data_IF_148440281408
#
_entry.id   IF_148440281408
#
_cell.length_a   1.000
_cell.length_b   1.000
_cell.length_c   1.000
_cell.angle_alpha   90.00
_cell.angle_beta   90.00
_cell.angle_gamma   90.00
#
_symmetry.space_group_name_H-M   'P 1'
#
loop_
_entity.id
_entity.type
_entity.pdbx_description
1 polymer ?
#
# COMPACT_ATOMS: atom_id res chain seq x y z
N UNK A 1 -19.34 6.79 2.13
CA UNK A 1 -20.22 6.88 2.95
C UNK A 1 -20.21 5.43 3.80
N UNK A 2 -21.44 5.20 4.73
CA UNK A 2 -21.22 4.14 5.71
C UNK A 2 -21.47 3.15 5.38
N UNK A 3 -22.26 2.78 4.13
CA UNK A 3 -22.43 1.51 3.43
C UNK A 3 -21.17 1.47 2.79
N UNK A 4 -20.25 2.10 2.13
CA UNK A 4 -19.09 2.03 1.45
C UNK A 4 -18.00 1.50 2.33
N UNK A 5 -17.89 2.35 3.10
CA UNK A 5 -16.67 1.95 4.73
C UNK A 5 -16.89 0.81 5.40
N UNK A 6 -18.68 0.22 5.59
CA UNK A 6 -18.68 -1.14 5.93
C UNK A 6 -18.45 -2.59 4.95
N UNK A 7 -18.41 -2.39 3.52
CA UNK A 7 -17.89 -3.31 2.94
C UNK A 7 -16.76 -2.91 2.47
N UNK A 8 -15.76 -2.25 2.82
CA UNK A 8 -14.59 -2.33 2.62
C UNK A 8 -13.92 -3.07 3.71
N UNK A 9 -14.64 -3.02 5.05
CA UNK A 9 -14.39 -3.55 5.89
C UNK A 9 -14.56 -4.87 6.46
N UNK A 10 -15.57 -5.30 5.66
CA UNK A 10 -15.91 -6.85 5.96
C UNK A 10 -14.88 -7.52 4.77
N UNK A 11 -14.05 -6.81 3.69
CA UNK A 11 -13.25 -7.62 2.81
C UNK A 11 -11.95 -7.80 3.87
N UNK A 12 -11.16 -8.72 3.46
CA UNK A 12 -9.35 -8.78 3.75
C UNK A 12 -8.61 -8.19 2.52
N UNK A 13 -7.53 -7.52 3.26
CA UNK A 13 -6.95 -7.14 2.56
C UNK A 13 -6.48 -7.43 0.96
N UNK A 14 -6.43 -8.85 1.12
CA UNK A 14 -6.30 -10.11 -0.45
C UNK A 14 -7.75 -9.64 -1.11
N UNK A 15 -8.22 -9.69 -0.75
CA UNK A 15 -9.35 -9.19 -1.43
C UNK A 15 -9.88 -8.12 -2.22
N UNK A 16 -9.35 -7.07 -1.58
CA UNK A 16 -9.26 -5.48 -1.88
C UNK A 16 -8.18 -5.42 -2.90
N UNK A 17 -7.25 -5.97 -2.96
CA UNK A 17 -6.33 -6.05 -4.09
C UNK A 17 -6.64 -6.83 -4.75
N UNK A 18 -7.17 -7.55 -5.36
CA UNK A 18 -8.06 -8.85 -6.14
C UNK A 18 -9.19 -7.82 -6.74
N UNK A 19 -9.87 -7.39 -5.99
CA UNK A 19 -10.84 -6.32 -6.18
C UNK A 19 -9.89 -5.45 -7.41
N UNK A 20 -9.40 -4.29 -7.14
CA UNK A 20 -8.75 -3.23 -7.08
C UNK A 20 -7.79 -4.00 -8.65
N UNK A 21 -6.93 -5.24 -8.62
CA UNK A 21 -6.45 -5.70 -10.06
C UNK A 21 -7.80 -6.24 -10.98
N UNK A 22 -9.21 -6.72 -10.69
CA UNK A 22 -9.92 -6.72 -11.19
C UNK A 22 -10.64 -5.67 -12.26
N UNK A 23 -10.67 -4.49 -11.83
CA UNK A 23 -11.80 -3.37 -11.73
C UNK A 23 -10.56 -2.95 -12.75
N UNK A 24 -9.29 -2.56 -12.48
CA UNK A 24 -8.07 -1.98 -13.44
C UNK A 24 -7.91 -2.98 -14.58
N UNK A 25 -7.92 -4.19 -14.80
CA UNK A 25 -8.07 -4.81 -15.74
C UNK A 25 -9.13 -4.70 -16.61
N UNK A 26 -10.41 -4.30 -16.10
CA UNK A 26 -11.39 -4.65 -17.05
C UNK A 26 -11.42 -2.98 -17.58
N UNK A 27 -10.63 -1.66 -17.06
CA UNK A 27 -10.66 -0.20 -17.53
C UNK A 27 -9.64 -0.10 -18.48
N UNK A 28 -8.69 -1.25 -18.61
CA UNK A 28 -7.37 -1.19 -19.79
C UNK A 28 -8.01 -1.94 -20.78
N UNK A 29 -9.45 -2.57 -20.65
CA UNK A 29 -9.38 -4.21 -21.74
C UNK A 29 -8.28 -5.23 -21.61
N UNK A 30 -8.05 -5.71 -20.14
CA UNK A 30 -7.57 -7.16 -19.55
C UNK A 30 -6.51 -6.82 -20.26
N UNK A 31 -5.30 -5.54 -19.79
CA UNK A 31 -4.13 -5.74 -20.61
C UNK A 31 -3.04 -5.70 -19.45
N UNK A 32 -3.34 -6.28 -18.15
CA UNK A 32 -2.78 -6.18 -17.41
C UNK A 32 -1.56 -7.65 -17.25
N UNK A 33 -1.98 -8.03 -18.13
CA UNK A 33 -0.87 -9.19 -18.00
C UNK A 33 0.48 -8.74 -18.91
N UNK A 34 0.66 -8.09 -19.38
CA UNK A 34 1.80 -7.03 -19.55
C UNK A 34 2.44 -6.76 -18.80
N UNK A 35 1.96 -6.12 -17.73
CA UNK A 35 2.57 -5.70 -16.62
C UNK A 35 2.97 -6.29 -15.65
N UNK A 36 4.26 -5.74 -15.28
CA UNK A 36 5.00 -7.22 -14.30
C UNK A 36 4.53 -7.13 -12.67
N UNK A 37 3.71 -7.50 -13.00
CA UNK A 37 2.47 -7.38 -11.32
C UNK A 37 3.25 -8.23 -10.43
N UNK A 38 3.69 -9.24 -10.68
CA UNK A 38 3.84 -10.30 -9.89
C UNK A 38 5.21 -9.86 -9.00
N UNK A 39 6.48 -8.80 -10.02
CA UNK A 39 7.78 -8.71 -9.70
C UNK A 39 7.79 -7.41 -9.22
N UNK A 40 6.39 -6.73 -9.21
CA UNK A 40 6.15 -5.49 -8.37
C UNK A 40 5.14 -4.89 -7.48
N UNK A 41 4.61 -6.51 -7.37
CA UNK A 41 3.08 -5.87 -6.05
C UNK A 41 3.99 -5.90 -5.02
N UNK A 42 5.01 -6.79 -4.43
CA UNK A 42 5.06 -6.11 -2.95
C UNK A 42 5.95 -5.23 -2.74
N UNK A 43 6.19 -4.27 -4.04
CA UNK A 43 7.15 -2.88 -3.61
C UNK A 43 5.85 -1.94 -3.50
N UNK A 44 4.90 -1.70 -4.48
CA UNK A 44 3.33 -1.28 -4.52
C UNK A 44 2.77 -1.59 -2.92
N UNK A 45 2.70 -2.75 -1.96
CA UNK A 45 1.92 -2.81 -1.01
C UNK A 45 2.94 -2.36 0.14
N UNK A 46 4.56 -2.43 0.11
CA UNK A 46 5.20 -1.96 0.97
C UNK A 46 5.34 -0.21 1.31
N UNK A 47 5.28 0.61 -0.31
CA UNK A 47 5.06 1.80 -0.37
C UNK A 47 3.73 2.16 -0.16
N UNK A 48 2.78 1.93 -0.01
CA UNK A 48 1.41 2.06 0.97
C UNK A 48 1.67 1.98 2.10
N UNK A 49 2.40 0.83 2.46
CA UNK A 49 2.38 0.55 4.31
C UNK A 49 3.32 2.19 4.62
N UNK A 50 4.00 2.23 4.20
CA UNK A 50 5.00 3.49 4.50
C UNK A 50 4.06 4.89 4.24
N UNK A 51 3.74 5.14 3.41
CA UNK A 51 2.64 5.90 2.93
C UNK A 51 1.78 5.94 3.63
N UNK A 52 1.03 4.93 4.44
CA UNK A 52 -0.06 5.10 5.16
C UNK A 52 0.48 5.39 6.57
N UNK A 53 1.42 4.62 7.09
CA UNK A 53 1.79 4.53 8.85
C UNK A 53 2.36 6.22 8.78
N UNK A 54 3.68 6.97 7.47
CA UNK A 54 3.89 8.13 7.79
C UNK A 54 2.19 9.01 8.00
N UNK A 55 0.93 9.16 7.29
CA UNK A 55 0.30 9.84 7.31
C UNK A 55 -0.74 9.41 8.71
N UNK A 56 -0.55 8.85 9.51
CA UNK A 56 -1.39 8.40 10.49
C UNK A 56 -0.40 8.63 11.57
N UNK A 57 0.85 8.76 11.63
CA UNK A 57 1.73 8.90 12.83
C UNK A 57 2.53 10.51 13.07
N UNK A 58 2.65 10.76 13.78
CA UNK A 58 3.22 12.63 14.15
C UNK A 58 4.74 12.39 13.95
N UNK A 59 5.58 11.35 14.13
CA UNK A 59 6.51 11.07 13.95
C UNK A 59 6.89 9.66 13.50
N UNK A 60 8.43 10.01 12.75
CA UNK A 60 8.68 8.66 11.68
C UNK A 60 9.31 7.53 13.06
N UNK A 61 9.25 7.81 14.14
CA UNK A 61 9.44 6.57 15.49
C UNK A 61 7.94 5.82 15.63
N UNK A 62 7.22 6.47 15.59
CA UNK A 62 5.87 6.06 15.44
C UNK A 62 5.57 5.24 14.58
N UNK A 63 5.60 5.44 13.49
CA UNK A 63 4.89 5.07 12.18
C UNK A 63 5.99 3.79 12.01
N UNK A 64 7.00 3.78 12.07
CA UNK A 64 8.19 2.82 11.97
C UNK A 64 7.51 1.93 13.00
N UNK A 65 7.17 1.90 14.34
CA UNK A 65 6.44 0.57 15.02
C UNK A 65 5.27 0.68 14.47
N UNK A 66 4.46 1.22 14.07
CA UNK A 66 3.14 0.98 13.22
C UNK A 66 3.11 0.09 12.22
N UNK A 67 4.43 0.04 11.47
CA UNK A 67 4.37 -0.65 10.21
C UNK A 67 5.66 -1.69 10.87
N UNK A 68 5.46 -2.64 11.54
CA UNK A 68 6.13 -3.30 12.65
C UNK A 68 7.97 -3.48 12.27
N UNK A 69 8.87 -2.70 11.88
CA UNK A 69 9.81 -2.37 11.72
C UNK A 69 10.94 -1.50 12.61
N UNK A 70 11.84 -1.45 12.39
CA UNK A 70 12.90 -0.76 13.08
C UNK A 70 13.22 0.82 12.24
N UNK A 71 13.25 1.64 13.41
CA UNK A 71 13.22 3.01 12.80
C UNK A 71 13.95 3.54 11.59
N UNK A 72 15.52 2.79 12.13
CA UNK A 72 16.81 3.14 10.66
C UNK A 72 16.09 2.33 9.68
N UNK A 73 15.43 0.67 9.66
CA UNK A 73 15.01 0.53 8.69
C UNK A 73 14.05 1.05 7.85
N UNK A 74 13.20 2.16 8.51
CA UNK A 74 12.42 2.66 7.82
C UNK A 74 12.57 3.89 7.12
N UNK A 75 13.23 4.56 7.60
CA UNK A 75 14.46 5.74 7.43
C UNK A 75 14.74 5.24 5.71
N UNK A 76 15.15 4.01 6.13
CA UNK A 76 16.07 3.51 5.35
C UNK A 76 15.10 3.22 3.53
N UNK A 77 14.15 2.74 4.14
CA UNK A 77 12.64 2.78 2.85
C UNK A 77 12.39 3.50 2.65
N UNK A 78 12.14 4.84 3.53
CA UNK A 78 11.86 5.79 2.71
C UNK A 78 12.54 6.37 1.90
N UNK A 79 13.67 6.43 2.19
CA UNK A 79 14.81 6.88 1.04
C UNK A 79 14.75 5.93 -0.49
N UNK A 80 14.84 4.58 -0.08
CA UNK A 80 14.75 3.44 -1.26
C UNK A 80 13.47 4.15 -1.89
N UNK A 81 12.51 4.44 -1.03
CA UNK A 81 11.24 4.76 -1.86
C UNK A 81 11.46 6.16 -2.55
N UNK A 82 11.76 6.63 -2.29
CA UNK A 82 12.01 8.31 -2.83
C UNK A 82 10.84 9.08 -2.33
N UNK A 83 10.31 8.66 -0.82
CA UNK A 83 8.58 8.98 -0.22
C UNK A 83 9.55 10.30 0.43
N UNK A 84 8.57 11.39 -0.29
CA UNK A 84 8.75 12.97 0.43
C UNK A 84 8.00 12.89 2.10
N UNK A 85 9.16 13.45 2.91
CA UNK A 85 8.70 13.92 3.16
C UNK A 85 8.13 15.23 4.08
N UNK A 86 6.89 15.81 5.05
CA UNK A 86 6.36 17.30 4.68
C UNK A 86 6.74 17.58 6.21
#
# INVERSE_FOLDING_TARGET
>A
DNNFELVLNNLTLEEIIGLKLELSSEYINNKLYNFPIWNSIHYICREAVLKYTLSACRTIKDAASMAGISESSFREEIKRFQIKLN
#
